data_IF_551563187907
#
_entry.id   IF_551563187907
#
_cell.length_a   1.000
_cell.length_b   1.000
_cell.length_c   1.000
_cell.angle_alpha   90.00
_cell.angle_beta   90.00
_cell.angle_gamma   90.00
#
_symmetry.space_group_name_H-M   'P 1'
#
loop_
_entity.id
_entity.type
_entity.pdbx_description
1 polymer ?
#
# COMPACT_ATOMS: atom_id res chain seq x y z
N UNK A 1 7.65 -16.20 -14.63
CA UNK A 1 7.51 -15.31 -13.77
C UNK A 1 6.42 -15.32 -13.32
N UNK A 2 5.34 -16.29 -12.42
CA UNK A 2 4.08 -15.97 -12.27
C UNK A 2 3.44 -15.12 -11.51
N UNK A 3 3.21 -13.97 -12.29
CA UNK A 3 2.28 -12.63 -11.59
C UNK A 3 1.06 -12.46 -11.12
N UNK A 4 1.02 -14.02 -10.70
CA UNK A 4 -0.57 -14.59 -10.39
C UNK A 4 -0.89 -13.94 -8.99
N UNK A 5 -1.12 -13.13 -8.77
CA UNK A 5 -2.14 -11.99 -8.20
C UNK A 5 -2.11 -11.79 -6.12
N UNK A 6 -1.02 -11.14 -6.03
CA UNK A 6 -0.95 -10.68 -5.17
C UNK A 6 -1.47 -9.10 -5.43
N UNK A 7 -2.33 -8.76 -3.64
CA UNK A 7 -2.81 -7.91 -3.85
C UNK A 7 -2.43 -6.09 -3.77
N UNK A 8 -1.17 -5.79 -3.90
CA UNK A 8 -1.06 -5.11 -4.33
C UNK A 8 0.22 -4.55 -4.82
N UNK A 9 -0.10 -4.36 -6.34
CA UNK A 9 0.77 -3.71 -7.44
C UNK A 9 1.17 -2.44 -7.19
N UNK A 10 0.35 -1.81 -6.50
CA UNK A 10 0.42 0.68 -6.38
C UNK A 10 0.11 0.17 -4.65
N UNK A 11 1.23 1.34 -4.38
CA UNK A 11 1.56 2.24 -3.06
C UNK A 11 1.46 3.61 -3.35
N UNK A 12 1.16 4.39 -2.24
CA UNK A 12 0.96 5.37 -2.33
C UNK A 12 1.62 6.51 -1.01
N UNK A 13 2.70 7.16 -1.14
CA UNK A 13 2.98 8.10 0.19
C UNK A 13 2.63 9.23 -0.06
N UNK A 14 2.20 9.72 1.07
CA UNK A 14 1.08 10.63 1.25
C UNK A 14 1.42 11.89 2.85
N UNK A 15 1.61 13.17 2.19
CA UNK A 15 1.75 13.96 3.26
C UNK A 15 0.41 14.52 3.33
N UNK A 16 0.52 14.75 5.09
CA UNK A 16 -1.61 15.29 5.46
C UNK A 16 -0.85 16.42 6.49
N UNK A 17 -1.00 17.49 5.51
CA UNK A 17 -1.02 18.82 5.87
C UNK A 17 -2.69 19.04 7.55
N UNK A 18 -2.07 19.09 8.46
CA UNK A 18 -2.97 19.50 9.67
C UNK A 18 -2.87 20.20 10.59
N UNK A 19 -3.97 20.94 10.85
CA UNK A 19 -4.06 22.47 11.75
C UNK A 19 -4.80 21.75 13.26
N UNK A 20 -3.86 21.76 14.53
CA UNK A 20 -4.78 22.10 15.96
C UNK A 20 -5.05 23.07 16.04
N UNK A 21 -6.03 22.92 16.45
CA UNK A 21 -6.77 24.42 16.93
C UNK A 21 -6.98 24.44 18.33
N UNK A 22 -7.28 25.45 18.77
CA UNK A 22 -7.29 25.98 20.43
C UNK A 22 -7.79 25.00 21.56
N UNK A 23 -9.01 24.61 20.87
CA UNK A 23 -9.80 23.21 21.43
C UNK A 23 -9.19 21.79 21.29
N UNK A 24 -7.83 21.84 21.14
CA UNK A 24 -7.35 20.39 20.58
C UNK A 24 -8.21 19.84 19.26
N UNK A 25 -9.07 20.29 18.70
CA UNK A 25 -9.57 19.58 17.40
C UNK A 25 -8.59 19.66 15.96
N UNK A 26 -8.67 18.61 15.13
CA UNK A 26 -7.43 18.31 14.77
C UNK A 26 -8.31 18.93 12.93
N UNK A 27 -7.69 19.77 12.22
CA UNK A 27 -8.54 19.79 10.99
C UNK A 27 -7.13 19.76 10.35
N UNK A 28 -7.94 18.78 8.78
CA UNK A 28 -7.56 18.52 7.38
C UNK A 28 -7.45 20.23 6.63
N UNK A 29 -6.29 20.40 6.09
CA UNK A 29 -5.69 21.39 5.59
C UNK A 29 -5.69 20.85 3.92
N UNK A 30 -5.00 20.12 3.71
CA UNK A 30 -4.50 19.18 2.31
C UNK A 30 -3.97 17.94 2.46
N UNK A 31 -3.50 17.52 1.01
CA UNK A 31 -3.17 16.35 1.47
C UNK A 31 -2.30 16.39 -0.12
N UNK A 32 -0.70 16.08 0.42
CA UNK A 32 -0.03 16.04 -0.79
C UNK A 32 0.32 14.38 -1.47
N UNK A 33 -0.04 14.82 -2.55
CA UNK A 33 0.19 13.54 -3.08
C UNK A 33 2.14 12.81 -3.54
N UNK A 34 2.96 14.35 -3.49
CA UNK A 34 4.06 13.97 -3.70
C UNK A 34 4.74 14.85 -2.83
N UNK A 35 4.99 14.50 -1.48
CA UNK A 35 5.56 15.37 0.38
C UNK A 35 6.92 15.55 -0.42
N UNK A 36 7.61 16.47 0.21
CA UNK A 36 8.73 16.71 -0.20
C UNK A 36 9.57 15.68 0.98
N UNK A 37 10.63 15.14 0.34
CA UNK A 37 11.89 13.94 0.85
C UNK A 37 12.66 14.62 0.81
N UNK A 38 13.04 16.41 0.48
CA UNK A 38 14.19 16.45 0.56
C UNK A 38 15.08 16.41 2.12
N UNK A 39 16.20 16.27 2.31
CA UNK A 39 16.63 16.23 3.42
C UNK A 39 18.02 17.54 3.85
N UNK A 40 17.38 18.34 4.26
CA UNK A 40 18.48 19.70 4.10
C UNK A 40 18.77 19.74 5.55
N UNK A 41 18.26 19.83 6.28
CA UNK A 41 18.20 19.66 8.21
C UNK A 41 19.06 18.20 8.82
N UNK A 42 19.46 18.37 9.83
CA UNK A 42 19.63 17.11 10.47
C UNK A 42 18.51 16.86 11.01
N UNK A 43 17.48 17.23 11.87
CA UNK A 43 15.56 16.84 12.00
C UNK A 43 15.72 16.14 10.89
N UNK A 44 15.76 16.38 9.60
CA UNK A 44 15.34 15.84 8.26
C UNK A 44 15.48 14.11 8.52
N UNK A 45 16.43 13.85 9.45
CA UNK A 45 17.05 12.14 9.52
C UNK A 45 16.13 11.18 9.71
N UNK A 46 14.70 12.07 9.99
CA UNK A 46 13.48 11.11 10.62
C UNK A 46 13.28 10.36 9.22
N UNK A 47 13.32 11.29 7.78
CA UNK A 47 12.83 11.30 6.58
C UNK A 47 13.23 10.17 5.67
N UNK A 48 14.48 9.66 6.24
CA UNK A 48 15.29 8.75 5.42
C UNK A 48 14.67 7.10 6.48
N UNK A 49 14.56 6.71 7.59
CA UNK A 49 13.80 5.79 8.53
C UNK A 49 12.35 5.76 7.80
N UNK A 50 11.32 6.88 7.89
CA UNK A 50 9.82 6.63 7.36
C UNK A 50 10.16 6.08 5.98
N UNK A 51 11.24 6.65 4.60
CA UNK A 51 11.32 6.07 3.59
C UNK A 51 11.80 4.85 3.67
N UNK A 52 13.14 4.45 4.33
CA UNK A 52 13.31 3.29 4.35
C UNK A 52 11.99 1.87 4.90
N UNK A 53 11.18 2.53 6.10
CA UNK A 53 9.94 1.57 6.43
C UNK A 53 9.50 1.35 5.59
N UNK A 54 8.92 2.73 4.80
CA UNK A 54 7.91 2.26 3.64
C UNK A 54 8.16 1.58 2.54
N UNK A 55 9.38 1.54 1.90
CA UNK A 55 9.86 0.53 0.69
C UNK A 55 9.94 -0.70 1.43
N UNK A 56 10.50 -0.98 2.57
CA UNK A 56 10.28 -2.66 3.86
C UNK A 56 8.81 -2.54 3.54
N UNK A 57 7.97 -2.40 3.38
CA UNK A 57 6.61 -2.53 3.93
C UNK A 57 5.70 -2.52 2.71
N UNK A 58 6.57 -2.09 1.57
CA UNK A 58 6.13 -1.99 -0.33
C UNK A 58 6.58 -3.47 -0.89
N UNK A 59 8.07 -4.38 -0.16
CA UNK A 59 8.60 -5.29 -0.12
C UNK A 59 9.80 -5.02 -1.62
N UNK A 60 9.80 -3.70 -1.59
CA UNK A 60 11.22 -3.05 -1.64
C UNK A 60 12.36 -3.14 -0.81
N UNK A 61 13.53 -4.03 -1.26
CA UNK A 61 14.39 -3.80 -0.09
C UNK A 61 14.98 -2.69 -0.48
N UNK A 62 15.65 -1.75 0.49
CA UNK A 62 16.17 -0.45 1.32
C UNK A 62 16.90 -0.53 2.15
N UNK A 63 18.36 -0.55 2.08
CA UNK A 63 19.38 -0.27 2.92
C UNK A 63 20.05 1.20 3.46
N UNK A 64 19.68 1.56 4.58
CA UNK A 64 20.52 2.78 4.64
C UNK A 64 21.94 2.69 5.09
N UNK A 65 22.67 3.17 4.49
CA UNK A 65 24.25 2.95 4.11
C UNK A 65 24.90 4.86 4.61
N UNK A 66 25.18 5.41 5.92
CA UNK A 66 26.37 6.21 6.14
C UNK A 66 25.65 7.62 5.38
N UNK A 67 23.89 8.18 5.16
CA UNK A 67 23.28 8.71 5.18
C UNK A 67 22.56 9.07 3.20
N UNK A 68 22.66 7.80 2.96
CA UNK A 68 21.86 7.38 1.99
C UNK A 68 20.95 6.03 1.47
N UNK A 69 19.86 6.11 1.34
CA UNK A 69 19.17 5.08 0.98
C UNK A 69 19.62 4.44 -0.39
N UNK A 70 19.80 2.94 0.08
CA UNK A 70 20.08 2.19 -1.20
C UNK A 70 18.80 1.45 -1.32
N UNK A 71 18.76 1.20 -2.80
CA UNK A 71 17.69 0.62 -3.49
C UNK A 71 18.40 -0.33 -4.52
N UNK A 72 18.31 -1.71 -4.42
CA UNK A 72 18.93 -2.40 -5.69
C UNK A 72 18.48 -2.44 -6.84
N UNK A 73 18.71 -1.98 -7.89
CA UNK A 73 18.69 -1.89 -9.22
C UNK A 73 18.06 -3.26 -9.36
N UNK A 74 16.82 -3.18 -9.89
CA UNK A 74 15.57 -4.35 -10.25
C UNK A 74 16.43 -4.77 -11.50
N UNK A 75 16.79 -5.75 -11.88
CA UNK A 75 17.13 -6.37 -13.16
C UNK A 75 16.31 -6.07 -14.55
N UNK A 76 15.63 -5.50 -15.20
CA UNK A 76 15.06 -5.17 -16.04
C UNK A 76 14.98 -5.83 -17.08
N UNK A 77 14.19 -6.71 -16.78
CA UNK A 77 13.74 -7.66 -18.22
C UNK A 77 13.24 -6.71 -19.34
N UNK A 78 14.09 -7.16 -20.71
CA UNK A 78 13.65 -6.18 -21.71
C UNK A 78 12.05 -6.02 -21.66
N UNK A 79 12.32 -4.74 -21.66
CA UNK A 79 10.56 -4.02 -21.60
C UNK A 79 10.03 -4.71 -23.29
N UNK A 80 9.01 -5.16 -22.38
CA UNK A 80 7.80 -6.09 -23.77
C UNK A 80 6.80 -4.79 -23.53
N UNK A 81 6.38 -4.10 -24.23
CA UNK A 81 5.32 -2.58 -24.41
C UNK A 81 4.08 -3.40 -24.25
N UNK A 82 4.01 -2.83 -22.67
CA UNK A 82 2.44 -3.37 -22.13
C UNK A 82 1.73 -2.10 -22.88
N UNK A 83 1.26 -2.38 -24.16
CA UNK A 83 0.19 -1.47 -24.47
C UNK A 83 -1.17 -1.61 -23.60
N UNK A 84 -1.43 -0.64 -22.97
CA UNK A 84 -2.58 -0.11 -21.86
C UNK A 84 -4.21 -0.29 -22.73
N UNK A 85 -4.01 -1.56 -23.64
CA UNK A 85 -5.41 -1.53 -23.60
C UNK A 85 -6.76 -1.82 -22.73
N UNK A 86 -7.55 -1.29 -22.40
CA UNK A 86 -8.69 -0.89 -21.55
C UNK A 86 -9.18 -2.76 -22.07
N UNK A 87 -8.50 -3.49 -21.17
CA UNK A 87 -9.18 -4.84 -21.00
C UNK A 87 -10.26 -5.07 -20.47
N UNK A 88 -11.31 -5.06 -21.76
CA UNK A 88 -12.77 -5.27 -20.96
C UNK A 88 -12.78 -6.65 -20.51
N UNK A 89 -12.85 -7.17 -19.37
CA UNK A 89 -13.45 -8.05 -18.65
C UNK A 89 -14.69 -8.71 -19.41
N UNK A 90 -14.23 -9.68 -20.30
CA UNK A 90 -15.12 -10.51 -20.93
C UNK A 90 -15.22 -11.92 -20.20
N UNK A 91 -16.24 -12.25 -19.27
CA UNK A 91 -15.99 -13.75 -18.95
C UNK A 91 -16.36 -14.57 -19.81
N UNK A 92 -15.81 -15.48 -20.21
CA UNK A 92 -16.64 -16.36 -20.88
C UNK A 92 -17.67 -17.22 -20.36
N UNK A 93 -18.60 -17.34 -21.21
CA UNK A 93 -19.73 -18.10 -20.67
C UNK A 93 -19.61 -19.59 -20.07
N UNK A 94 -19.80 -19.83 -18.91
CA UNK A 94 -19.62 -21.22 -18.46
C UNK A 94 -18.40 -21.74 -16.75
N UNK A 95 -17.84 -20.04 -17.04
CA UNK A 95 -16.59 -20.09 -15.75
C UNK A 95 -17.46 -20.49 -14.47
N UNK A 96 -17.56 -21.33 -13.83
CA UNK A 96 -18.18 -21.38 -12.15
C UNK A 96 -17.17 -20.15 -11.51
N UNK A 97 -17.95 -19.43 -11.17
CA UNK A 97 -17.36 -18.45 -9.61
C UNK A 97 -17.89 -19.27 -8.53
N UNK A 98 -16.46 -19.00 -8.02
CA UNK A 98 -16.12 -19.50 -6.56
C UNK A 98 -16.19 -20.67 -5.56
N UNK A 99 -14.86 -21.24 -6.05
CA UNK A 99 -14.34 -22.31 -4.74
C UNK A 99 -12.93 -21.39 -4.25
N UNK A 100 -12.70 -20.27 -4.96
CA UNK A 100 -11.31 -19.46 -4.79
C UNK A 100 -11.34 -18.31 -3.54
N UNK A 101 -12.76 -18.48 -3.22
CA UNK A 101 -12.51 -17.07 -2.03
C UNK A 101 -12.10 -17.31 -0.59
N UNK A 102 -12.49 -18.56 0.22
CA UNK A 102 -11.47 -18.72 1.26
C UNK A 102 -9.85 -18.58 0.73
N UNK A 103 -9.34 -18.93 0.04
CA UNK A 103 -8.02 -19.11 -0.59
C UNK A 103 -7.45 -17.55 -0.41
N UNK A 104 -8.50 -16.57 -1.40
CA UNK A 104 -8.20 -15.95 -1.37
C UNK A 104 -7.75 -14.88 -0.16
N UNK A 105 -8.77 -14.67 0.93
CA UNK A 105 -8.87 -14.49 2.12
C UNK A 105 -7.58 -14.58 2.74
N UNK A 106 -7.28 -16.37 2.67
CA UNK A 106 -6.43 -16.75 3.73
C UNK A 106 -4.72 -16.34 3.36
N UNK A 107 -4.73 -15.54 1.83
CA UNK A 107 -3.86 -15.13 1.13
C UNK A 107 -3.99 -13.56 1.97
N UNK A 108 -4.87 -12.69 1.94
CA UNK A 108 -4.68 -11.66 2.69
C UNK A 108 -4.25 -11.38 3.77
N UNK A 109 -5.17 -12.73 4.53
CA UNK A 109 -4.82 -12.54 6.04
C UNK A 109 -3.00 -12.88 6.33
N UNK A 110 -2.41 -13.69 5.39
CA UNK A 110 -0.93 -14.00 5.55
C UNK A 110 -0.01 -12.94 5.35
N UNK A 111 -0.83 -12.25 4.22
CA UNK A 111 -0.14 -10.86 3.75
C UNK A 111 -0.16 -10.13 4.71
N UNK A 112 -1.32 -9.64 5.66
CA UNK A 112 -1.60 -9.01 6.46
C UNK A 112 -0.43 -9.29 7.68
N UNK A 113 -0.21 -10.35 8.36
CA UNK A 113 0.27 -10.85 9.11
C UNK A 113 1.94 -10.44 8.66
N UNK A 114 2.44 -10.89 7.62
CA UNK A 114 3.59 -10.47 7.03
C UNK A 114 3.89 -8.69 7.24
N UNK A 115 2.87 -7.90 6.50
CA UNK A 115 3.30 -6.62 6.51
C UNK A 115 3.22 -6.34 7.97
N UNK A 116 2.52 -6.87 9.02
CA UNK A 116 2.77 -6.83 10.14
C UNK A 116 4.25 -6.50 10.68
N UNK A 117 4.89 -7.31 10.36
CA UNK A 117 6.36 -8.08 10.42
C UNK A 117 7.19 -6.93 10.29
N UNK A 118 7.38 -6.32 9.34
CA UNK A 118 7.83 -4.98 8.20
C UNK A 118 7.42 -3.96 8.31
N UNK A 119 5.95 -3.65 9.17
CA UNK A 119 5.82 -1.93 9.36
C UNK A 119 6.88 -0.97 9.59
N UNK A 120 7.88 -1.47 10.23
CA UNK A 120 8.94 -0.31 11.00
C UNK A 120 8.11 0.24 12.12
N UNK A 121 8.31 1.82 12.02
CA UNK A 121 7.61 2.59 12.34
C UNK A 121 6.14 2.71 12.35
N UNK A 122 5.58 2.65 11.52
CA UNK A 122 3.92 2.84 10.68
C UNK A 122 3.23 1.97 11.76
N UNK A 123 1.71 2.27 11.44
CA UNK A 123 0.89 1.70 12.69
C UNK A 123 -0.34 1.41 11.16
N UNK A 124 -1.07 0.30 11.71
CA UNK A 124 -2.00 0.34 10.70
C UNK A 124 -3.02 1.63 10.91
N UNK A 125 -3.98 1.83 10.52
CA UNK A 125 -5.31 2.82 10.97
C UNK A 125 -6.45 2.26 10.31
N UNK A 126 -6.28 1.50 9.16
CA UNK A 126 -7.51 0.57 8.85
C UNK A 126 -7.12 -0.88 7.93
N UNK A 127 -8.23 -1.45 7.70
CA UNK A 127 -9.60 -1.34 8.51
C UNK A 127 -9.44 -1.27 9.94
N UNK A 128 -10.23 -0.69 10.10
CA UNK A 128 -10.84 -0.52 11.86
C UNK A 128 -12.74 -0.92 11.95
N UNK A 129 -13.16 -1.16 13.04
CA UNK A 129 -14.00 -1.09 13.36
C UNK A 129 -15.50 -0.70 12.56
N UNK A 130 -15.12 0.50 12.21
CA UNK A 130 -16.28 1.26 11.20
C UNK A 130 -15.82 1.01 9.71
N UNK A 131 -14.63 0.48 9.29
CA UNK A 131 -14.25 0.77 7.78
C UNK A 131 -15.30 0.56 6.99
N UNK A 132 -16.51 -0.22 6.99
CA UNK A 132 -17.67 -0.69 6.34
C UNK A 132 -18.65 0.82 6.09
N UNK A 133 -18.42 1.64 6.98
CA UNK A 133 -19.50 2.84 6.94
C UNK A 133 -18.48 3.91 5.97
N UNK A 134 -17.48 3.75 5.76
CA UNK A 134 -16.60 4.35 4.96
C UNK A 134 -16.70 4.58 3.49
N UNK A 135 -17.76 3.45 3.53
CA UNK A 135 -17.71 3.01 1.67
C UNK A 135 -19.16 3.38 1.77
N UNK A 136 -19.53 3.91 0.44
CA UNK A 136 -21.16 4.26 0.04
C UNK A 136 -21.72 3.44 -0.32
N UNK A 137 -21.02 2.16 -1.23
CA UNK A 137 -21.50 1.17 -2.04
C UNK A 137 -20.92 -0.32 -0.73
N UNK A 138 -22.15 -0.82 -0.33
CA UNK A 138 -22.20 -2.23 0.43
C UNK A 138 -21.84 -3.07 -0.91
N UNK A 139 -20.45 -3.65 -0.12
CA UNK A 139 -19.91 -4.81 -1.39
C UNK A 139 -20.94 -5.76 -0.59
N UNK A 140 -21.15 -6.53 -1.56
CA UNK A 140 -21.95 -7.86 -0.58
C UNK A 140 -20.84 -8.56 -0.55
N UNK A 141 -20.54 -8.54 1.03
CA UNK A 141 -19.43 -9.83 1.48
C UNK A 141 -20.22 -11.24 1.40
N UNK A 142 -19.89 -12.55 0.76
CA UNK A 142 -20.45 -13.65 0.77
C UNK A 142 -20.53 -13.75 2.52
N UNK A 143 -21.49 -13.87 3.18
CA UNK A 143 -21.31 -14.75 4.77
C UNK A 143 -20.65 -16.19 4.46
N UNK A 144 -19.89 -16.11 4.96
CA UNK A 144 -19.59 -17.91 4.86
C UNK A 144 -20.49 -18.51 5.95
N UNK A 145 -21.40 -19.53 5.19
CA UNK A 145 -21.97 -20.40 5.71
C UNK A 145 -20.98 -21.52 6.23
#
# INVERSE_FOLDING_TARGET
YNLLKLPNKQFGFYGFDVIVLENLEVKLIEVNVTPSTATEHEVDGVKFLMLRDLLQLAKICAFINSKELQIPKMKSKKSTSVQFGVAEFQLKPGEKRWGDGARFQQKCVEELQKEEQRKGGFKRLLPDKRYREYFQVKRKCQEIE
#
